data_IF_625716925850
#
_entry.id   IF_625716925850
#
_cell.length_a   1.000
_cell.length_b   1.000
_cell.length_c   1.000
_cell.angle_alpha   90.00
_cell.angle_beta   90.00
_cell.angle_gamma   90.00
#
_symmetry.space_group_name_H-M   'P 1'
#
loop_
_entity.id
_entity.type
_entity.pdbx_description
1 polymer ?
#
# COMPACT_ATOMS: atom_id res chain seq x y z
N UNK A 1 6.04 21.34 -10.24
CA UNK A 1 5.43 20.36 -11.78
C UNK A 1 3.78 20.52 -11.84
N UNK A 2 3.11 20.92 -12.69
CA UNK A 2 2.04 21.07 -13.14
C UNK A 2 1.93 20.10 -13.64
N UNK A 3 1.21 18.69 -12.76
CA UNK A 3 0.32 17.44 -13.39
C UNK A 3 -0.94 18.32 -13.77
N UNK A 4 -0.94 18.29 -14.91
CA UNK A 4 -1.92 18.87 -15.41
C UNK A 4 -3.32 17.59 -15.67
N UNK A 5 -3.58 17.17 -14.70
CA UNK A 5 -4.84 16.11 -14.46
C UNK A 5 -6.06 17.27 -14.27
N UNK A 6 -6.50 17.57 -15.84
CA UNK A 6 -7.75 18.25 -16.65
C UNK A 6 -8.98 17.22 -15.94
N UNK A 7 -9.49 17.59 -14.68
CA UNK A 7 -10.79 17.14 -14.64
C UNK A 7 -12.10 17.56 -14.80
N UNK A 8 -11.90 18.96 -15.23
CA UNK A 8 -12.95 18.98 -16.38
C UNK A 8 -13.26 18.02 -17.53
N UNK A 9 -12.52 17.35 -18.05
CA UNK A 9 -12.60 16.21 -19.31
C UNK A 9 -13.36 15.06 -19.03
N UNK A 10 -13.79 15.31 -17.47
CA UNK A 10 -15.06 14.03 -17.07
C UNK A 10 -16.84 14.12 -17.49
N UNK A 11 -17.10 15.90 -17.81
CA UNK A 11 -18.13 15.90 -18.52
C UNK A 11 -18.55 15.88 -19.87
N UNK A 12 -17.81 15.00 -20.48
CA UNK A 12 -17.70 14.31 -21.94
C UNK A 12 -18.19 13.17 -21.89
N UNK A 13 -19.95 12.95 -21.84
CA UNK A 13 -20.68 11.70 -21.82
C UNK A 13 -21.15 11.23 -21.18
N UNK A 14 -22.00 11.48 -20.33
CA UNK A 14 -23.04 10.58 -19.02
C UNK A 14 -23.15 9.50 -19.44
N UNK A 15 -23.06 8.46 -20.63
CA UNK A 15 -23.45 7.10 -21.05
C UNK A 15 -22.17 6.06 -20.92
N UNK A 16 -20.63 6.74 -21.08
CA UNK A 16 -19.74 6.07 -20.91
C UNK A 16 -19.35 5.17 -19.42
N UNK A 17 -20.01 4.19 -18.96
CA UNK A 17 -19.55 2.82 -18.43
C UNK A 17 -18.18 2.59 -18.47
N UNK A 18 -17.62 2.98 -17.29
CA UNK A 18 -16.07 2.18 -17.65
C UNK A 18 -15.63 1.43 -16.57
N UNK A 19 -15.16 0.18 -17.34
CA UNK A 19 -14.86 -1.26 -16.09
C UNK A 19 -13.63 -1.50 -16.18
N UNK A 20 -13.13 -2.13 -14.82
CA UNK A 20 -12.03 -2.52 -14.70
C UNK A 20 -11.92 -4.12 -13.82
N UNK A 21 -10.81 -4.85 -13.90
CA UNK A 21 -11.06 -6.18 -12.89
C UNK A 21 -10.99 -5.68 -11.87
N UNK A 22 -11.76 -6.26 -10.76
CA UNK A 22 -11.72 -6.25 -9.00
C UNK A 22 -9.93 -6.86 -9.06
N UNK A 23 -9.13 -5.91 -7.62
CA UNK A 23 -8.52 -6.95 -7.40
C UNK A 23 -8.68 -8.29 -6.85
N UNK A 24 -8.00 -9.84 -6.78
CA UNK A 24 -8.01 -10.78 -6.37
C UNK A 24 -6.36 -11.53 -6.74
N UNK A 25 -7.19 -12.93 -5.94
CA UNK A 25 -6.11 -13.72 -6.01
C UNK A 25 -6.40 -14.89 -6.72
N UNK A 26 -5.19 -15.71 -7.46
CA UNK A 26 -5.53 -16.51 -8.48
C UNK A 26 -5.12 -17.74 -7.75
N UNK A 27 -5.58 -18.92 -7.61
CA UNK A 27 -4.92 -20.05 -7.55
C UNK A 27 -5.55 -20.94 -8.62
N UNK A 28 -4.44 -22.01 -9.07
CA UNK A 28 -4.58 -22.81 -10.03
C UNK A 28 -5.41 -24.10 -9.70
N UNK A 29 -6.39 -24.69 -10.59
CA UNK A 29 -7.03 -25.76 -10.15
C UNK A 29 -6.71 -26.81 -11.04
N UNK A 30 -5.50 -26.51 -11.99
CA UNK A 30 -5.25 -27.73 -13.12
C UNK A 30 -6.59 -27.47 -13.98
N UNK A 31 -6.51 -28.80 -14.94
CA UNK A 31 -7.17 -28.94 -16.34
C UNK A 31 -7.56 -27.45 -16.87
N UNK A 32 -6.99 -26.26 -16.89
CA UNK A 32 -7.08 -24.56 -17.46
C UNK A 32 -7.79 -24.38 -17.10
N UNK A 33 -8.09 -24.70 -15.54
CA UNK A 33 -9.24 -24.04 -14.59
C UNK A 33 -8.43 -23.48 -13.86
N UNK A 34 -8.89 -22.06 -13.09
CA UNK A 34 -8.63 -21.08 -11.75
C UNK A 34 -9.28 -20.86 -10.97
N UNK A 35 -9.19 -20.98 -9.85
CA UNK A 35 -10.26 -20.03 -9.32
C UNK A 35 -9.65 -19.05 -8.83
N UNK A 36 -9.76 -17.54 -8.93
CA UNK A 36 -10.55 -16.46 -8.86
C UNK A 36 -11.20 -15.78 -7.43
N UNK A 37 -10.24 -15.36 -6.57
CA UNK A 37 -10.98 -14.76 -5.19
C UNK A 37 -10.61 -13.35 -5.03
N UNK A 38 -11.83 -12.56 -5.13
CA UNK A 38 -11.51 -11.51 -4.82
C UNK A 38 -11.54 -11.02 -3.59
N UNK A 39 -10.25 -9.86 -3.53
CA UNK A 39 -9.68 -9.53 -2.59
C UNK A 39 -10.70 -8.81 -0.82
N UNK A 40 -11.76 -7.99 -1.63
CA UNK A 40 -12.76 -7.15 -0.79
C UNK A 40 -13.86 -8.12 -0.24
N UNK A 41 -14.63 -8.41 -1.23
CA UNK A 41 -15.92 -9.54 -0.96
C UNK A 41 -15.35 -10.63 -0.56
N UNK A 42 -14.39 -11.16 -0.67
CA UNK A 42 -13.57 -12.69 -0.59
C UNK A 42 -14.80 -13.43 -1.48
N UNK A 43 -15.53 -12.84 -2.61
CA UNK A 43 -16.05 -13.86 -2.97
C UNK A 43 -15.20 -14.86 -4.47
N UNK A 44 -15.51 -15.83 -4.18
CA UNK A 44 -14.93 -16.93 -5.50
C UNK A 44 -15.64 -17.32 -6.90
N UNK A 45 -15.12 -17.46 -7.91
CA UNK A 45 -15.18 -17.32 -8.87
C UNK A 45 -14.23 -18.65 -9.53
N UNK A 46 -14.86 -19.37 -10.27
CA UNK A 46 -14.23 -20.61 -10.83
C UNK A 46 -14.53 -20.38 -12.57
N UNK A 47 -13.20 -20.18 -13.22
CA UNK A 47 -13.35 -19.68 -14.77
C UNK A 47 -11.92 -20.20 -15.43
N UNK A 48 -11.85 -20.27 -16.42
CA UNK A 48 -10.63 -20.51 -17.37
C UNK A 48 -9.85 -19.80 -17.58
N UNK A 49 -8.21 -20.23 -17.62
CA UNK A 49 -7.03 -19.71 -17.68
C UNK A 49 -7.06 -18.34 -18.52
N UNK A 50 -7.96 -18.63 -20.11
CA UNK A 50 -8.16 -17.99 -21.08
C UNK A 50 -9.25 -16.67 -20.35
N UNK A 51 -9.64 -17.28 -19.50
CA UNK A 51 -10.78 -16.01 -19.12
C UNK A 51 -9.97 -15.20 -18.23
N UNK A 52 -9.53 -15.44 -17.74
CA UNK A 52 -7.98 -14.84 -16.55
C UNK A 52 -7.12 -13.83 -16.81
N UNK A 53 -6.94 -14.32 -18.15
CA UNK A 53 -6.05 -13.71 -18.98
C UNK A 53 -6.56 -12.24 -19.97
N UNK A 54 -7.56 -12.48 -19.81
CA UNK A 54 -8.29 -11.46 -20.33
C UNK A 54 -9.01 -10.74 -19.55
N UNK A 55 -9.25 -11.02 -18.17
CA UNK A 55 -9.11 -10.07 -17.34
C UNK A 55 -7.94 -9.31 -16.87
N UNK A 56 -6.54 -9.99 -17.37
CA UNK A 56 -5.79 -9.09 -16.96
C UNK A 56 -5.27 -8.48 -17.78
N UNK A 57 -6.10 -7.91 -18.84
CA UNK A 57 -5.89 -7.05 -19.86
C UNK A 57 -6.77 -5.91 -19.29
N UNK A 58 -8.05 -6.30 -18.72
CA UNK A 58 -8.84 -5.07 -18.11
C UNK A 58 -8.77 -4.51 -16.71
N UNK A 59 -7.44 -4.55 -16.47
CA UNK A 59 -6.79 -3.43 -15.03
C UNK A 59 -6.99 -1.86 -15.48
N UNK A 60 -7.23 -1.52 -16.36
CA UNK A 60 -7.22 0.35 -16.40
C UNK A 60 -9.08 0.12 -16.66
N UNK A 61 -9.48 1.47 -16.08
CA UNK A 61 -11.00 1.36 -16.03
C UNK A 61 -11.09 1.60 -17.55
N UNK A 62 -11.49 0.93 -18.37
CA UNK A 62 -12.31 1.78 -20.00
C UNK A 62 -13.87 1.04 -20.45
N UNK A 63 -13.96 1.88 -21.47
CA UNK A 63 -15.44 1.02 -21.69
C UNK A 63 -15.44 -0.59 -22.35
N UNK A 64 -16.23 -1.40 -22.21
CA UNK A 64 -16.39 -2.70 -22.53
C UNK A 64 -15.93 -3.02 -24.38
N UNK A 65 -15.70 -1.99 -25.23
CA UNK A 65 -15.85 -1.79 -26.38
C UNK A 65 -14.29 -1.67 -26.91
N UNK A 66 -13.86 -0.93 -25.77
CA UNK A 66 -12.12 -0.89 -25.33
C UNK A 66 -11.51 -2.32 -24.62
N UNK A 67 -12.10 -2.70 -23.88
CA UNK A 67 -11.39 -4.13 -23.56
C UNK A 67 -11.73 -5.16 -24.76
N UNK A 68 -12.83 -4.93 -25.49
CA UNK A 68 -12.68 -5.97 -26.39
C UNK A 68 -12.03 -6.06 -27.47
N UNK A 69 -11.88 -4.67 -27.86
CA UNK A 69 -10.60 -4.55 -28.50
C UNK A 69 -9.33 -4.91 -28.49
N UNK A 70 -8.94 -4.40 -27.32
CA UNK A 70 -7.73 -4.99 -26.46
C UNK A 70 -7.38 -6.48 -26.34
N UNK A 71 -8.47 -7.34 -26.31
CA UNK A 71 -8.16 -8.72 -25.66
C UNK A 71 -8.18 -8.88 -27.04
N UNK A 72 -9.47 -8.32 -28.39
CA UNK A 72 -8.65 -9.33 -29.84
C UNK A 72 -7.60 -8.95 -30.34
N UNK A 73 -7.19 -8.07 -29.35
CA UNK A 73 -5.56 -7.70 -30.07
C UNK A 73 -4.79 -8.53 -29.55
N UNK A 74 -4.57 -8.56 -28.17
CA UNK A 74 -3.51 -9.47 -27.33
C UNK A 74 -3.88 -10.85 -27.26
N UNK A 75 -5.02 -11.63 -27.80
CA UNK A 75 -5.50 -12.99 -27.43
C UNK A 75 -5.25 -13.69 -29.21
N UNK A 76 -4.55 -13.97 -29.61
CA UNK A 76 -4.67 -14.62 -31.21
C UNK A 76 -5.88 -15.57 -31.20
N UNK A 77 -6.04 -16.30 -30.98
CA UNK A 77 -7.40 -17.03 -30.39
C UNK A 77 -8.46 -16.33 -30.56
N UNK A 78 -9.28 -15.41 -29.70
CA UNK A 78 -10.47 -14.59 -29.68
C UNK A 78 -10.04 -13.39 -30.64
N UNK A 79 -8.99 -13.63 -31.77
CA UNK A 79 -9.44 -12.44 -33.07
C UNK A 79 -10.97 -12.71 -34.34
N UNK A 80 -11.17 -11.90 -34.33
CA UNK A 80 -12.73 -12.14 -35.30
C UNK A 80 -13.96 -12.10 -34.14
N UNK A 81 -13.71 -12.57 -32.43
CA UNK A 81 -14.86 -13.20 -31.61
C UNK A 81 -15.30 -12.05 -30.66
N UNK A 82 -15.38 -10.83 -31.71
CA UNK A 82 -15.96 -9.65 -30.20
C UNK A 82 -16.89 -9.48 -29.99
N UNK A 83 -18.04 -10.31 -30.32
CA UNK A 83 -19.22 -10.44 -30.11
C UNK A 83 -19.08 -11.39 -28.89
N UNK A 84 -18.37 -12.69 -29.09
CA UNK A 84 -18.40 -13.73 -28.50
C UNK A 84 -17.77 -12.75 -26.61
N UNK A 85 -16.55 -11.84 -27.25
CA UNK A 85 -15.87 -11.54 -25.90
C UNK A 85 -16.37 -10.52 -25.04
N UNK A 86 -17.33 -9.58 -25.62
CA UNK A 86 -18.13 -9.05 -25.07
C UNK A 86 -19.06 -9.87 -24.43
N UNK A 87 -19.85 -10.31 -24.74
CA UNK A 87 -21.17 -11.05 -23.95
C UNK A 87 -20.10 -11.81 -22.74
N UNK A 88 -19.28 -12.21 -22.97
CA UNK A 88 -18.09 -12.63 -21.49
C UNK A 88 -17.81 -11.37 -20.61
N UNK A 89 -17.58 -10.39 -21.20
CA UNK A 89 -17.49 -9.32 -20.58
C UNK A 89 -18.52 -9.02 -19.53
N UNK A 90 -19.73 -8.62 -20.64
CA UNK A 90 -21.20 -8.30 -19.69
C UNK A 90 -21.21 -9.36 -18.37
N UNK A 91 -21.25 -10.69 -19.12
CA UNK A 91 -21.38 -11.73 -17.85
C UNK A 91 -20.45 -11.04 -16.34
N UNK A 92 -19.26 -10.94 -16.82
CA UNK A 92 -18.56 -10.72 -15.37
C UNK A 92 -18.85 -9.23 -15.12
N UNK A 93 -19.10 -8.57 -15.82
CA UNK A 93 -19.79 -7.12 -15.17
C UNK A 93 -20.70 -7.60 -14.31
N UNK A 94 -22.27 -8.22 -14.69
CA UNK A 94 -22.81 -8.46 -13.68
C UNK A 94 -22.89 -9.17 -12.72
N UNK A 95 -21.42 -10.38 -12.57
CA UNK A 95 -21.40 -11.15 -11.62
C UNK A 95 -20.78 -10.27 -10.23
N UNK A 96 -19.82 -9.01 -10.92
CA UNK A 96 -19.19 -8.33 -10.40
C UNK A 96 -17.98 -8.01 -10.57
N UNK A 97 -17.15 -9.20 -10.85
CA UNK A 97 -16.00 -9.05 -11.24
C UNK A 97 -15.45 -8.51 -12.31
N UNK A 98 -15.98 -7.28 -13.12
CA UNK A 98 -15.51 -6.16 -13.52
C UNK A 98 -16.75 -5.34 -12.43
N UNK A 99 -16.08 -4.22 -11.83
CA UNK A 99 -16.63 -2.90 -11.52
C UNK A 99 -16.37 -1.86 -12.08
N UNK A 100 -17.86 -1.46 -12.34
CA UNK A 100 -17.75 0.07 -12.93
C UNK A 100 -17.19 1.10 -11.82
N UNK A 101 -16.88 2.17 -12.70
CA UNK A 101 -16.13 3.10 -11.45
C UNK A 101 -17.23 4.09 -10.81
N UNK A 102 -18.15 4.20 -11.16
CA UNK A 102 -19.17 4.62 -10.39
C UNK A 102 -19.58 3.94 -8.80
N UNK A 103 -19.21 2.60 -8.90
CA UNK A 103 -19.43 1.42 -7.69
C UNK A 103 -18.27 1.70 -7.55
N UNK A 104 -17.16 1.75 -8.10
CA UNK A 104 -16.13 2.00 -7.20
C UNK A 104 -15.35 2.89 -6.44
N UNK A 105 -15.62 4.16 -6.87
CA UNK A 105 -15.75 4.92 -5.83
C UNK A 105 -16.57 4.90 -4.49
N UNK A 106 -18.03 4.37 -5.16
CA UNK A 106 -19.23 4.48 -4.06
C UNK A 106 -18.58 3.40 -3.20
N UNK A 107 -17.61 2.33 -3.21
CA UNK A 107 -16.83 1.64 -2.40
C UNK A 107 -16.00 2.18 -1.30
N UNK A 108 -15.15 2.83 -1.99
CA UNK A 108 -13.64 3.62 -1.34
C UNK A 108 -14.76 4.83 -0.19
N UNK A 109 -16.08 5.14 -0.89
CA UNK A 109 -16.93 6.14 0.34
C UNK A 109 -17.68 5.71 1.19
N UNK A 110 -17.55 4.35 1.53
CA UNK A 110 -18.38 3.53 2.30
C UNK A 110 -17.68 3.67 3.68
N UNK A 111 -16.49 3.42 3.99
CA UNK A 111 -16.23 3.91 4.97
C UNK A 111 -15.46 2.54 5.80
N UNK A 112 -14.87 2.48 6.89
CA UNK A 112 -14.09 1.09 7.44
C UNK A 112 -15.05 0.00 7.08
N UNK A 113 -14.40 -0.93 6.61
CA UNK A 113 -14.92 -2.76 6.31
C UNK A 113 -14.98 -3.35 7.51
N UNK A 114 -16.58 -3.66 7.97
CA UNK A 114 -16.48 -4.27 9.41
C UNK A 114 -15.21 -5.25 9.43
N UNK A 115 -14.91 -4.87 10.91
CA UNK A 115 -13.66 -5.96 11.53
C UNK A 115 -12.43 -5.06 10.61
N UNK A 116 -12.44 -4.29 9.99
CA UNK A 116 -10.58 -3.72 9.91
C UNK A 116 -9.91 -3.03 10.97
N UNK A 117 -8.82 -3.32 11.14
CA UNK A 117 -8.34 -2.94 11.93
C UNK A 117 -8.17 -1.24 12.20
N UNK A 118 -7.99 -0.76 13.06
CA UNK A 118 -7.87 1.00 12.89
C UNK A 118 -6.37 1.32 12.26
N UNK A 119 -6.16 1.67 11.50
CA UNK A 119 -4.31 2.43 11.72
C UNK A 119 -3.87 2.65 12.69
N UNK A 120 -2.92 2.02 13.16
CA UNK A 120 -1.88 2.29 14.68
C UNK A 120 -1.12 3.19 14.16
N UNK A 121 -0.55 3.90 13.57
CA UNK A 121 0.64 4.70 13.12
C UNK A 121 1.08 4.85 11.77
N UNK A 122 1.25 6.17 11.79
CA UNK A 122 1.83 6.51 10.80
C UNK A 122 3.60 6.38 10.62
N UNK A 123 4.46 5.35 10.11
CA UNK A 123 5.46 5.44 10.18
C UNK A 123 6.47 5.78 8.85
N UNK A 124 7.66 6.73 9.99
CA UNK A 124 8.40 7.60 8.88
C UNK A 124 9.48 6.84 9.39
N UNK A 125 10.14 6.49 8.12
CA UNK A 125 11.84 6.62 8.46
C UNK A 125 12.84 7.48 7.60
N UNK A 126 14.02 8.11 8.34
CA UNK A 126 14.67 9.39 7.96
C UNK A 126 15.97 8.55 8.40
N UNK A 127 17.01 9.35 8.02
CA UNK A 127 18.21 9.71 8.11
C UNK A 127 18.89 10.62 7.36
N UNK A 128 19.55 11.55 8.24
CA UNK A 128 20.41 12.62 7.63
C UNK A 128 19.38 13.60 6.47
N UNK A 129 18.45 13.46 6.82
CA UNK A 129 17.17 14.27 5.66
C UNK A 129 16.25 14.87 6.34
N UNK A 130 16.58 16.09 7.19
CA UNK A 130 16.46 17.09 8.21
C UNK A 130 14.64 18.19 7.38
N UNK A 131 15.29 18.40 5.64
CA UNK A 131 14.66 19.25 5.12
C UNK A 131 13.64 17.71 4.71
N UNK A 132 13.57 16.78 3.92
CA UNK A 132 12.78 15.85 3.55
C UNK A 132 11.31 16.04 4.73
N UNK A 133 11.95 15.27 5.87
CA UNK A 133 10.86 15.06 7.41
C UNK A 133 10.20 16.72 7.79
N UNK A 134 10.94 17.78 7.30
CA UNK A 134 10.22 18.96 7.56
C UNK A 134 9.31 18.93 6.29
N UNK A 135 9.44 18.94 5.25
CA UNK A 135 8.06 19.00 4.12
C UNK A 135 6.83 18.06 4.40
N UNK A 136 7.50 16.88 5.12
CA UNK A 136 6.50 15.79 5.31
C UNK A 136 5.97 16.14 6.50
N UNK A 137 6.51 17.14 7.58
CA UNK A 137 5.47 17.19 8.98
C UNK A 137 4.24 18.09 8.61
N UNK A 138 5.08 19.02 7.52
CA UNK A 138 4.47 20.41 7.27
C UNK A 138 2.99 19.63 6.39
N UNK A 139 3.38 18.51 5.56
CA UNK A 139 2.44 18.23 4.80
C UNK A 139 1.25 17.79 5.60
N UNK A 140 2.00 16.78 6.59
CA UNK A 140 0.73 15.88 7.26
C UNK A 140 -0.03 17.30 8.20
N UNK A 141 0.73 18.03 8.71
CA UNK A 141 -0.28 19.40 9.75
C UNK A 141 -1.10 19.73 9.02
N UNK A 142 -1.14 19.85 7.35
CA UNK A 142 -2.27 20.49 6.91
C UNK A 142 -3.34 19.35 6.66
N UNK A 143 -2.75 17.94 6.44
CA UNK A 143 -3.49 16.77 6.43
C UNK A 143 -4.92 16.80 7.76
N UNK A 144 -3.88 16.87 8.89
CA UNK A 144 -4.71 16.82 10.02
C UNK A 144 -5.51 17.77 10.38
N UNK A 145 -5.07 18.95 10.15
CA UNK A 145 -5.92 20.00 10.53
C UNK A 145 -7.29 20.15 9.40
N UNK A 146 -7.31 19.50 8.01
CA UNK A 146 -8.43 19.53 7.46
C UNK A 146 -9.33 18.29 7.32
N UNK A 147 -8.61 17.07 8.05
CA UNK A 147 -9.39 16.12 8.13
C UNK A 147 -9.53 15.39 10.03
N UNK A 148 -8.71 16.24 10.29
CA UNK A 148 -9.36 15.50 12.24
C UNK A 148 -9.40 14.18 12.30
N UNK A 149 -8.08 13.58 11.60
CA UNK A 149 -7.79 11.92 11.52
C UNK A 149 -7.48 11.60 13.23
N UNK A 150 -6.58 12.49 13.52
CA UNK A 150 -5.52 12.27 14.72
C UNK A 150 -4.76 11.32 14.56
N UNK A 151 -4.23 10.60 14.36
CA UNK A 151 -3.27 9.58 13.50
C UNK A 151 -2.10 9.40 14.49
N UNK A 152 -1.61 8.57 15.18
CA UNK A 152 -0.63 8.81 15.32
C UNK A 152 0.81 8.51 14.78
N UNK A 153 2.12 8.98 14.81
CA UNK A 153 3.51 9.52 14.30
C UNK A 153 4.67 8.77 14.62
N UNK A 154 5.15 8.15 14.41
CA UNK A 154 6.02 7.38 14.88
C UNK A 154 7.54 7.74 13.50
N UNK A 155 8.51 8.45 13.91
CA UNK A 155 9.53 8.20 13.57
C UNK A 155 10.16 7.62 13.48
N UNK A 156 11.43 7.07 12.68
CA UNK A 156 12.56 6.39 13.15
C UNK A 156 13.52 6.57 12.27
N UNK A 157 14.47 7.77 13.20
CA UNK A 157 15.41 8.28 12.77
C UNK A 157 16.74 7.51 13.13
N UNK A 158 17.56 7.46 12.05
CA UNK A 158 18.26 6.58 11.36
C UNK A 158 19.88 7.69 11.50
N UNK A 159 19.30 8.86 11.63
CA UNK A 159 20.53 10.33 11.70
C UNK A 159 21.51 9.47 12.36
N UNK A 160 23.18 10.20 11.60
CA UNK A 160 24.69 9.87 12.37
C UNK A 160 24.80 10.81 13.40
N UNK A 161 24.64 11.99 12.82
CA UNK A 161 24.23 13.29 13.40
C UNK A 161 23.97 13.29 14.85
N UNK A 162 24.23 13.65 15.81
CA UNK A 162 23.60 14.27 17.02
C UNK A 162 22.92 15.62 16.87
N UNK A 163 23.16 16.54 16.20
CA UNK A 163 22.52 17.48 15.94
C UNK A 163 21.67 17.29 14.88
N UNK A 164 21.61 16.14 13.86
CA UNK A 164 20.62 16.43 13.30
C UNK A 164 19.03 15.66 13.77
N UNK A 165 19.31 14.45 14.44
CA UNK A 165 18.67 13.85 15.05
C UNK A 165 17.69 15.03 16.47
N UNK A 166 18.84 15.50 17.48
CA UNK A 166 18.30 17.04 17.82
C UNK A 166 16.87 17.26 17.26
N UNK A 167 17.77 17.93 16.14
CA UNK A 167 16.34 18.71 15.50
C UNK A 167 15.54 18.36 15.05
N UNK A 168 15.82 16.60 14.62
CA UNK A 168 14.77 16.42 14.04
C UNK A 168 13.37 15.74 15.09
N UNK A 169 14.02 15.72 16.37
CA UNK A 169 13.25 15.52 17.49
C UNK A 169 12.28 16.78 17.70
N UNK A 170 13.05 17.87 17.92
CA UNK A 170 12.47 19.36 17.79
C UNK A 170 11.04 19.25 17.17
N UNK A 171 11.51 19.04 15.84
CA UNK A 171 10.61 19.14 14.60
C UNK A 171 9.43 18.30 15.09
N UNK A 172 9.32 16.97 15.31
CA UNK A 172 8.52 16.19 15.72
C UNK A 172 7.89 16.55 16.87
N UNK A 173 8.48 16.91 17.98
CA UNK A 173 7.67 17.89 18.91
C UNK A 173 7.07 19.02 18.24
N UNK A 174 7.20 19.84 17.57
CA UNK A 174 6.27 20.86 17.38
C UNK A 174 5.26 20.50 16.49
N UNK A 175 5.60 19.17 15.54
CA UNK A 175 4.31 19.08 14.90
C UNK A 175 3.51 18.40 15.93
N UNK A 176 3.61 17.39 16.73
CA UNK A 176 2.80 17.20 17.67
C UNK A 176 1.74 17.73 18.32
N UNK A 177 2.33 19.28 19.15
CA UNK A 177 1.74 20.02 19.45
C UNK A 177 1.06 20.92 18.38
N UNK A 178 1.10 21.20 17.15
CA UNK A 178 0.64 22.00 16.44
C UNK A 178 -0.81 21.07 15.58
N UNK A 179 -0.36 19.78 15.92
CA UNK A 179 -1.53 19.23 15.27
C UNK A 179 -2.59 17.75 16.20
N UNK A 180 -1.98 18.50 17.52
CA UNK A 180 -2.78 18.07 18.65
C UNK A 180 -2.57 16.06 18.45
N UNK A 181 -1.80 16.06 17.64
CA UNK A 181 -1.50 13.90 17.59
C UNK A 181 -0.13 13.56 18.07
N UNK A 182 -0.44 12.26 18.49
CA UNK A 182 0.83 11.52 18.80
C UNK A 182 1.72 11.65 18.31
N UNK A 183 2.91 12.28 18.21
CA UNK A 183 4.21 11.86 17.67
C UNK A 183 5.30 11.72 17.99
N UNK A 184 5.94 10.89 18.08
CA UNK A 184 6.95 10.12 18.85
C UNK A 184 8.51 9.96 17.71
N UNK A 185 9.62 10.94 18.06
CA UNK A 185 10.79 10.97 17.34
C UNK A 185 11.55 9.11 17.80
N UNK A 186 11.81 8.50 17.51
CA UNK A 186 12.49 7.14 17.74
C UNK A 186 13.72 6.71 17.41
N UNK A 187 14.99 7.45 18.07
CA UNK A 187 16.29 7.23 17.65
C UNK A 187 16.63 5.64 17.65
N UNK A 188 18.33 5.97 17.06
CA UNK A 188 18.86 4.31 17.34
C UNK A 188 19.44 4.03 18.37
N UNK A 189 18.90 5.17 19.86
CA UNK A 189 19.50 4.83 21.59
C UNK A 189 17.69 3.67 21.46
N UNK A 190 17.15 4.70 21.40
CA UNK A 190 15.53 4.19 21.41
C UNK A 190 15.53 2.53 20.92
N UNK A 191 16.05 2.25 19.67
CA UNK A 191 15.76 1.14 19.21
C UNK A 191 16.57 0.27 19.82
N UNK A 192 18.01 0.22 20.29
CA UNK A 192 19.09 -0.49 20.65
C UNK A 192 18.13 -0.67 22.16
N UNK A 193 17.87 0.06 23.07
CA UNK A 193 17.43 -0.35 24.28
C UNK A 193 15.60 -0.53 24.41
N UNK A 194 14.87 -1.04 22.88
CA UNK A 194 13.82 -2.04 22.68
C UNK A 194 14.81 -3.41 21.82
N UNK A 195 15.75 -3.42 21.57
CA UNK A 195 16.61 -4.62 21.09
C UNK A 195 17.07 -5.34 22.59
N UNK A 196 17.35 -5.01 23.33
CA UNK A 196 17.57 -5.29 25.12
C UNK A 196 16.87 -5.84 25.76
N UNK A 197 15.49 -5.01 25.31
CA UNK A 197 14.57 -5.91 26.00
C UNK A 197 14.17 -7.23 25.60
N UNK A 198 14.01 -6.54 24.29
CA UNK A 198 13.57 -7.98 23.32
C UNK A 198 14.02 -9.12 23.73
N UNK A 199 15.33 -9.30 23.38
CA UNK A 199 16.29 -10.05 23.54
C UNK A 199 16.44 -10.82 24.73
N UNK A 200 16.13 -10.27 25.89
CA UNK A 200 16.02 -11.14 27.09
C UNK A 200 15.08 -12.24 26.71
N UNK A 201 14.08 -12.65 26.02
CA UNK A 201 12.98 -13.46 26.06
C UNK A 201 13.41 -14.81 25.04
N UNK A 202 14.51 -14.39 24.09
CA UNK A 202 15.00 -15.14 22.85
C UNK A 202 16.06 -16.10 23.89
N UNK A 203 15.94 -17.27 23.06
CA UNK A 203 16.87 -18.44 23.09
C UNK A 203 18.08 -17.80 22.17
N UNK A 204 19.64 -18.10 22.30
CA UNK A 204 20.61 -17.81 21.89
C UNK A 204 20.44 -17.86 20.33
N UNK A 205 19.64 -18.65 19.80
CA UNK A 205 19.88 -19.34 18.17
C UNK A 205 18.97 -18.08 17.79
N UNK A 206 17.50 -17.57 18.08
CA UNK A 206 16.67 -16.95 18.40
C UNK A 206 17.38 -15.32 18.34
N UNK A 207 18.23 -14.95 18.91
CA UNK A 207 18.67 -13.87 19.43
C UNK A 207 19.93 -13.60 18.20
N UNK A 208 20.54 -14.36 17.86
CA UNK A 208 21.60 -14.28 16.19
C UNK A 208 20.73 -14.11 15.41
N UNK A 209 19.50 -14.92 14.94
CA UNK A 209 18.86 -14.49 13.60
C UNK A 209 18.16 -13.18 13.73
N UNK A 210 17.57 -12.54 14.74
CA UNK A 210 16.84 -11.49 14.84
C UNK A 210 17.79 -10.22 14.66
N UNK A 211 18.98 -10.55 15.22
CA UNK A 211 19.88 -9.80 15.48
C UNK A 211 20.00 -9.31 14.22
N UNK A 212 20.84 -10.23 13.39
CA UNK A 212 20.93 -10.14 11.53
C UNK A 212 19.74 -9.50 11.32
N UNK A 213 18.45 -9.55 11.30
CA UNK A 213 17.51 -8.56 11.26
C UNK A 213 17.23 -7.27 11.75
N UNK A 214 17.44 -6.79 13.24
CA UNK A 214 16.68 -5.46 13.93
C UNK A 214 18.35 -5.04 14.18
N UNK A 215 19.50 -5.49 14.29
CA UNK A 215 20.75 -4.52 15.06
C UNK A 215 21.57 -4.11 13.59
N UNK A 216 22.49 -3.34 13.99
CA UNK A 216 23.35 -3.11 12.94
C UNK A 216 24.41 -3.27 13.20
N UNK A 217 25.03 -4.39 11.96
CA UNK A 217 26.26 -5.01 11.90
C UNK A 217 26.95 -4.42 12.81
N UNK A 218 27.67 -5.16 14.26
CA UNK A 218 29.42 -4.69 14.01
C UNK A 218 30.09 -4.64 12.91
N UNK A 219 30.88 -3.56 12.57
CA UNK A 219 32.37 -3.44 11.76
C UNK A 219 32.76 -4.34 10.49
N UNK A 220 32.08 -5.34 10.23
CA UNK A 220 32.67 -6.06 8.88
C UNK A 220 31.89 -5.82 7.83
N UNK A 221 30.93 -5.46 7.83
CA UNK A 221 30.64 -4.99 6.39
C UNK A 221 30.49 -3.74 5.91
N UNK A 222 31.37 -2.79 5.97
CA UNK A 222 31.85 -1.25 5.37
C UNK A 222 30.83 -1.08 4.40
N UNK A 223 30.89 -1.87 3.41
CA UNK A 223 30.46 -1.68 1.80
C UNK A 223 28.54 -2.21 1.51
N UNK A 224 27.87 -2.77 2.37
CA UNK A 224 25.97 -2.99 2.16
C UNK A 224 25.92 -2.21 3.04
N UNK A 225 25.70 -0.88 2.21
CA UNK A 225 24.92 0.40 2.84
C UNK A 225 23.59 0.52 3.27
N UNK A 226 23.21 -1.18 3.86
CA UNK A 226 21.67 -2.09 4.25
C UNK A 226 21.09 -1.60 5.15
N UNK A 227 21.31 -0.06 5.58
CA UNK A 227 20.58 0.61 6.64
C UNK A 227 19.18 0.44 6.36
N UNK A 228 18.58 0.39 5.19
CA UNK A 228 17.28 0.34 4.90
C UNK A 228 16.27 -0.84 4.74
N UNK A 229 16.90 -1.42 5.03
CA UNK A 229 15.96 -2.96 6.00
C UNK A 229 15.81 -3.25 7.20
N UNK A 230 16.92 -2.69 8.06
CA UNK A 230 16.18 -2.16 9.03
C UNK A 230 15.62 -1.61 9.48
N UNK A 231 15.73 -0.36 9.25
CA UNK A 231 14.23 0.57 9.22
C UNK A 231 13.06 -0.21 8.99
N UNK A 232 12.95 -0.92 7.87
CA UNK A 232 11.35 -1.50 7.33
C UNK A 232 11.23 -2.90 8.88
N UNK A 233 12.33 -3.69 8.94
CA UNK A 233 12.01 -4.78 9.90
C UNK A 233 11.62 -3.83 11.37
N UNK A 234 12.04 -2.88 11.71
CA UNK A 234 11.85 -2.41 13.19
C UNK A 234 10.08 -1.60 12.50
N UNK A 235 9.75 -1.47 11.96
CA UNK A 235 8.51 -0.47 11.37
C UNK A 235 7.83 -1.60 11.39
N UNK A 236 7.90 -2.56 10.62
CA UNK A 236 6.90 -4.06 10.76
C UNK A 236 6.72 -4.76 11.95
N UNK A 237 7.53 -4.53 13.05
CA UNK A 237 7.49 -4.84 14.28
C UNK A 237 7.14 -3.97 14.98
N UNK A 238 7.00 -2.73 14.98
CA UNK A 238 6.47 -1.81 15.83
C UNK A 238 5.05 -1.52 15.90
N UNK A 239 4.49 -1.81 14.44
CA UNK A 239 3.45 -2.22 13.25
C UNK A 239 2.77 -3.19 14.09
N UNK A 240 3.81 -4.86 14.79
CA UNK A 240 2.65 -5.69 14.79
C UNK A 240 1.43 -5.77 15.71
N UNK A 241 0.16 -6.26 15.08
CA UNK A 241 -1.09 -6.14 15.72
C UNK A 241 -1.61 -5.61 15.33
N UNK A 242 -1.48 -4.23 14.64
CA UNK A 242 -1.99 -3.31 14.06
C UNK A 242 -2.08 -3.09 12.40
N UNK A 243 -2.69 -2.24 11.97
CA UNK A 243 -2.44 -1.61 10.59
C UNK A 243 -2.01 -0.24 10.74
N UNK A 244 -0.61 -0.79 10.07
CA UNK A 244 0.27 0.38 10.02
C UNK A 244 0.36 1.08 8.40
N UNK A 245 0.85 2.00 8.33
CA UNK A 245 1.20 2.86 6.75
C UNK A 245 2.83 3.35 7.16
N UNK A 246 3.57 2.92 5.91
CA UNK A 246 4.87 3.01 6.22
C UNK A 246 5.35 3.90 4.95
#
# INVERSE_FOLDING_TARGET
MNYGLNWNAATASADLRLFATVPGEVHDLGNSEALFRETFSQRTHVMTVQVLHALDLCRAFQSLDQHVTTICQHIESLRGQQAAVRKVLESLANRGVLIEVAEYVRQLGQGDLPGAAPVGAVIIRTCNRPAALQRFLTSALHYEQRWRARRRYWILDDSDDPKVTASNAERVRHFAEASACEARSITRADLDAYWQRLSRDLTSQQRIQAGVLLQRDGAESPELGAHYGRGMNWASLLSAGTQGVA
#
